data_IF_550387076855
#
_entry.id   IF_550387076855
#
_cell.length_a   1.000
_cell.length_b   1.000
_cell.length_c   1.000
_cell.angle_alpha   90.00
_cell.angle_beta   90.00
_cell.angle_gamma   90.00
#
_symmetry.space_group_name_H-M   'P 1'
#
loop_
_entity.id
_entity.type
_entity.pdbx_description
1 polymer ?
#
# COMPACT_ATOMS: atom_id res chain seq x y z
N UNK A 1 -13.13 14.51 -2.87
CA UNK A 1 -11.71 13.08 -2.58
C UNK A 1 -12.83 12.02 -3.41
N UNK A 2 -12.23 11.32 -4.16
CA UNK A 2 -12.62 9.77 -4.50
C UNK A 2 -12.55 8.71 -3.48
N UNK A 3 -13.94 8.30 -3.11
CA UNK A 3 -13.41 6.68 -2.05
C UNK A 3 -13.67 5.79 -2.89
N UNK A 4 -12.50 5.31 -2.63
CA UNK A 4 -12.38 3.83 -3.14
C UNK A 4 -12.20 2.62 -2.14
N UNK A 5 -12.03 1.90 -2.77
CA UNK A 5 -11.92 0.11 -1.50
C UNK A 5 -10.64 -1.12 -2.57
N UNK A 6 -10.04 -1.46 -1.74
CA UNK A 6 -8.91 -2.66 -2.03
C UNK A 6 -9.81 -3.90 -2.11
N UNK A 7 -9.28 -4.83 -3.47
CA UNK A 7 -10.15 -5.77 -3.71
C UNK A 7 -8.97 -6.70 -4.33
N UNK A 8 -9.03 -7.95 -3.98
CA UNK A 8 -7.94 -8.56 -4.05
C UNK A 8 -7.99 -9.78 -5.66
N UNK A 9 -9.72 -9.71 -6.17
CA UNK A 9 -10.07 -10.56 -7.22
C UNK A 9 -11.18 -11.65 -6.90
N UNK A 10 -11.58 -12.10 -7.87
CA UNK A 10 -12.34 -13.17 -7.44
C UNK A 10 -11.79 -14.18 -7.41
N UNK A 11 -12.49 -15.23 -6.61
CA UNK A 11 -11.76 -16.42 -6.13
C UNK A 11 -10.49 -16.11 -5.45
N UNK A 12 -9.66 -15.36 -5.34
CA UNK A 12 -8.66 -14.54 -4.22
C UNK A 12 -9.16 -13.86 -3.49
N UNK A 13 -10.04 -12.96 -3.66
CA UNK A 13 -10.52 -12.33 -2.40
C UNK A 13 -11.89 -12.81 -1.70
N UNK A 14 -12.48 -12.67 -0.15
CA UNK A 14 -13.39 -13.22 0.11
C UNK A 14 -14.43 -12.57 -0.34
N UNK A 15 -13.80 -11.62 -0.02
CA UNK A 15 -15.23 -10.16 0.01
C UNK A 15 -15.81 -9.95 -1.52
N UNK A 16 -17.16 -10.08 -1.85
CA UNK A 16 -17.31 -10.20 -3.23
C UNK A 16 -17.84 -8.51 -3.55
N UNK A 17 -17.45 -8.13 -5.00
CA UNK A 17 -17.92 -6.79 -5.53
C UNK A 17 -19.80 -6.14 -5.51
N UNK A 18 -20.17 -7.53 -4.91
CA UNK A 18 -21.42 -7.46 -4.96
C UNK A 18 -22.04 -6.85 -3.22
N UNK A 19 -21.17 -7.10 -2.49
CA UNK A 19 -20.87 -6.61 -1.29
C UNK A 19 -20.50 -5.41 -0.93
N UNK A 20 -18.99 -4.93 -1.77
CA UNK A 20 -18.35 -3.56 -1.93
C UNK A 20 -19.79 -2.94 -2.20
N UNK A 21 -20.51 -3.50 -3.52
CA UNK A 21 -21.48 -2.53 -3.72
C UNK A 21 -22.84 -1.65 -3.06
N UNK A 22 -22.95 -2.10 -1.72
CA UNK A 22 -23.81 -2.26 -0.66
C UNK A 22 -22.93 -1.04 0.33
N UNK A 23 -21.73 -0.26 0.18
CA UNK A 23 -20.98 0.52 0.64
C UNK A 23 -21.67 1.57 0.25
N UNK A 24 -22.01 2.90 0.65
CA UNK A 24 -22.30 3.62 0.33
C UNK A 24 -21.25 4.75 0.15
N UNK A 25 -20.81 5.61 -1.02
CA UNK A 25 -20.11 6.46 -1.07
C UNK A 25 -18.89 5.64 -1.95
N UNK A 26 -18.61 4.47 -1.99
CA UNK A 26 -17.33 3.72 -2.37
C UNK A 26 -17.46 3.78 -4.36
N UNK A 27 -16.83 4.60 -5.21
CA UNK A 27 -17.20 4.55 -6.05
C UNK A 27 -15.82 3.97 -7.09
N UNK A 28 -14.82 3.69 -6.82
CA UNK A 28 -13.59 2.51 -7.62
C UNK A 28 -13.05 2.01 -6.43
N UNK A 29 -12.85 0.57 -7.19
CA UNK A 29 -12.16 -0.71 -6.87
C UNK A 29 -10.43 -0.25 -7.15
N UNK A 30 -9.54 -0.45 -6.38
CA UNK A 30 -7.95 -0.39 -6.09
C UNK A 30 -7.69 -2.31 -6.61
N UNK A 31 -7.20 -2.44 -7.51
CA UNK A 31 -6.84 -3.63 -8.10
C UNK A 31 -5.49 -4.46 -8.89
N UNK A 32 -5.33 -5.36 -8.72
CA UNK A 32 -4.13 -5.79 -9.65
C UNK A 32 -4.44 -7.18 -9.75
N UNK A 33 -3.32 -7.51 -11.18
CA UNK A 33 -3.32 -8.95 -11.32
C UNK A 33 -2.34 -9.61 -10.34
N UNK A 34 -2.89 -10.62 -9.78
CA UNK A 34 -2.56 -11.02 -8.36
C UNK A 34 -1.66 -12.17 -8.77
N UNK A 35 -2.04 -13.00 -9.66
CA UNK A 35 -1.48 -13.88 -10.50
C UNK A 35 0.29 -13.56 -10.94
N UNK A 36 0.41 -12.38 -11.31
CA UNK A 36 1.68 -11.77 -12.21
C UNK A 36 3.06 -12.07 -11.33
N UNK A 37 3.96 -12.64 -11.73
CA UNK A 37 5.23 -12.23 -10.82
C UNK A 37 5.86 -10.62 -11.16
N UNK A 38 6.77 -10.29 -10.06
CA UNK A 38 7.44 -8.71 -10.59
C UNK A 38 7.95 -8.72 -11.82
N UNK A 39 8.34 -7.97 -12.38
CA UNK A 39 8.89 -8.14 -13.52
C UNK A 39 8.17 -8.23 -15.19
N UNK A 40 7.04 -9.39 -15.08
CA UNK A 40 6.23 -9.44 -15.74
C UNK A 40 5.23 -8.87 -16.36
N UNK A 41 5.21 -8.61 -17.85
CA UNK A 41 4.16 -7.76 -18.65
C UNK A 41 2.74 -8.28 -18.05
N UNK A 42 1.62 -6.72 -17.82
CA UNK A 42 0.16 -7.28 -17.79
C UNK A 42 0.05 -7.67 -19.06
N UNK A 43 -0.58 -8.28 -19.37
CA UNK A 43 -1.47 -8.26 -20.73
C UNK A 43 -2.74 -7.40 -20.94
N UNK A 44 -3.12 -7.09 -21.81
CA UNK A 44 -4.38 -6.29 -22.10
C UNK A 44 -5.59 -6.70 -21.86
N UNK A 45 -5.58 -8.48 -22.60
CA UNK A 45 -6.58 -9.55 -22.25
C UNK A 45 -7.09 -9.96 -20.90
N UNK A 46 -6.02 -9.95 -20.18
CA UNK A 46 -5.75 -10.17 -18.58
C UNK A 46 -6.48 -8.89 -18.21
N UNK A 47 -6.04 -7.96 -18.18
CA UNK A 47 -7.18 -6.20 -17.81
C UNK A 47 -8.07 -5.93 -17.93
N UNK A 48 -8.46 -6.78 -19.47
CA UNK A 48 -9.75 -6.48 -19.84
C UNK A 48 -10.75 -7.29 -19.25
N UNK A 49 -10.28 -8.59 -17.97
CA UNK A 49 -11.41 -9.14 -17.82
C UNK A 49 -11.68 -8.27 -16.54
N UNK A 50 -10.66 -8.25 -16.13
CA UNK A 50 -11.26 -6.98 -14.31
C UNK A 50 -11.75 -6.13 -14.87
N UNK A 51 -11.51 -5.21 -16.33
CA UNK A 51 -12.54 -3.66 -16.55
C UNK A 51 -14.17 -5.09 -16.13
N UNK A 52 -14.14 -5.88 -17.00
CA UNK A 52 -15.59 -6.30 -17.27
C UNK A 52 -16.37 -6.82 -15.98
N UNK A 53 -15.57 -7.12 -15.30
CA UNK A 53 -15.84 -7.62 -13.80
C UNK A 53 -16.54 -6.39 -12.93
N UNK A 54 -15.81 -4.74 -12.79
CA UNK A 54 -15.67 -4.21 -12.54
C UNK A 54 -17.36 -3.35 -13.46
N UNK A 55 -16.97 -3.22 -14.43
CA UNK A 55 -18.41 -2.77 -15.16
C UNK A 55 -19.27 -3.36 -14.87
N UNK A 56 -20.07 -4.34 -14.36
CA UNK A 56 -21.13 -5.60 -14.36
C UNK A 56 -21.27 -4.54 -12.90
N UNK A 57 -20.88 -3.85 -12.14
CA UNK A 57 -21.03 -3.38 -10.98
C UNK A 57 -20.89 -1.85 -10.69
N UNK A 58 -20.62 -1.13 -12.12
CA UNK A 58 -20.67 0.32 -12.10
C UNK A 58 -19.44 1.06 -11.18
N UNK A 59 -18.59 0.19 -10.99
CA UNK A 59 -17.20 0.35 -10.62
C UNK A 59 -16.00 1.48 -11.30
N UNK A 60 -15.81 2.11 -11.07
CA UNK A 60 -13.97 2.66 -11.89
C UNK A 60 -12.63 1.80 -11.18
N UNK A 61 -12.13 1.88 -11.97
CA UNK A 61 -11.04 1.06 -11.88
C UNK A 61 -9.23 2.00 -11.96
N UNK A 62 -9.41 3.05 -12.17
CA UNK A 62 -9.04 4.33 -12.06
C UNK A 62 -6.95 3.88 -11.38
N UNK A 63 -7.79 2.71 -10.30
CA UNK A 63 -6.22 2.84 -9.17
C UNK A 63 -5.55 1.26 -9.53
N UNK A 64 -4.36 1.35 -9.42
CA UNK A 64 -3.98 -0.14 -9.71
C UNK A 64 -2.90 -0.48 -8.22
N UNK A 65 -3.14 -1.20 -7.32
CA UNK A 65 -2.20 -1.52 -6.71
C UNK A 65 -1.87 -3.13 -6.16
N UNK A 66 -0.56 -3.59 -6.57
CA UNK A 66 0.37 -2.78 -7.27
C UNK A 66 0.78 -3.35 -8.64
N UNK A 67 1.26 -2.59 -9.15
CA UNK A 67 2.51 -3.38 -10.35
C UNK A 67 3.52 -3.05 -9.43
N UNK A 68 4.28 -4.61 -8.75
CA UNK A 68 5.49 -4.94 -8.16
C UNK A 68 6.50 -4.55 -9.14
N UNK A 69 7.63 -3.87 -8.34
CA UNK A 69 9.06 -3.41 -9.31
C UNK A 69 9.67 -5.02 -9.15
N UNK A 70 10.50 -5.42 -9.50
CA UNK A 70 11.14 -6.33 -9.58
C UNK A 70 12.36 -5.72 -9.31
N UNK A 71 13.10 -7.38 -8.13
CA UNK A 71 14.53 -6.83 -7.19
C UNK A 71 15.50 -6.94 -7.88
N UNK A 72 15.83 -7.06 -9.12
CA UNK A 72 16.87 -6.59 -10.17
C UNK A 72 17.08 -5.04 -10.26
N UNK A 73 15.56 -4.46 -10.48
CA UNK A 73 15.49 -2.81 -10.73
C UNK A 73 16.37 -2.17 -9.62
N UNK A 74 16.00 -2.90 -8.09
CA UNK A 74 16.19 -2.24 -6.84
C UNK A 74 17.16 -2.51 -6.33
N UNK A 75 18.22 -3.55 -6.57
CA UNK A 75 19.50 -3.92 -6.88
C UNK A 75 20.61 -3.34 -7.44
N UNK A 76 20.28 -2.92 -8.41
CA UNK A 76 20.79 -2.22 -9.87
C UNK A 76 21.70 -3.10 -10.67
N UNK A 77 20.84 -4.57 -10.93
CA UNK A 77 21.60 -5.49 -11.23
C UNK A 77 21.37 -5.11 -13.18
N UNK A 78 22.55 -5.97 -13.92
CA UNK A 78 22.59 -5.61 -15.34
C UNK A 78 21.38 -5.98 -15.97
N UNK A 79 20.33 -7.33 -15.32
CA UNK A 79 19.14 -7.13 -16.16
C UNK A 79 17.97 -6.41 -15.94
N UNK A 80 18.71 -4.93 -15.23
CA UNK A 80 16.87 -4.27 -14.94
C UNK A 80 16.49 -3.39 -15.90
N UNK A 81 17.12 -3.37 -17.06
CA UNK A 81 16.73 -2.79 -18.10
C UNK A 81 15.78 -3.22 -18.97
N UNK A 82 15.86 -4.61 -18.95
CA UNK A 82 14.65 -5.33 -19.49
C UNK A 82 13.33 -5.62 -18.39
N UNK A 83 13.39 -5.57 -17.44
CA UNK A 83 12.51 -5.52 -16.44
C UNK A 83 11.46 -3.74 -16.22
N UNK A 84 13.17 -2.83 -16.66
CA UNK A 84 12.10 -1.45 -16.99
C UNK A 84 11.02 -1.46 -18.19
N UNK A 85 11.47 -1.70 -19.24
CA UNK A 85 10.72 -2.36 -20.24
C UNK A 85 9.76 -2.75 -20.45
N UNK A 86 9.54 -3.93 -19.67
CA UNK A 86 8.58 -4.77 -19.10
C UNK A 86 7.47 -3.89 -18.37
N UNK A 87 8.11 -2.61 -17.26
CA UNK A 87 7.12 -2.12 -16.37
C UNK A 87 6.24 -0.93 -17.07
N UNK A 88 7.33 -0.91 -18.41
CA UNK A 88 6.76 0.63 -19.41
C UNK A 88 5.50 0.55 -19.86
N UNK A 89 5.78 -1.04 -20.27
CA UNK A 89 4.97 -1.87 -21.45
C UNK A 89 3.54 -2.33 -20.48
N UNK A 90 3.76 -2.43 -19.53
CA UNK A 90 2.70 -2.74 -18.41
C UNK A 90 2.13 -1.24 -18.61
N UNK A 91 2.44 -0.27 -17.94
CA UNK A 91 1.64 0.89 -17.81
C UNK A 91 1.22 1.66 -19.49
N UNK A 92 1.60 0.90 -20.19
CA UNK A 92 1.23 1.67 -21.82
C UNK A 92 -0.26 0.77 -21.95
N UNK A 93 -0.22 -0.66 -21.53
CA UNK A 93 -1.31 -1.45 -21.56
C UNK A 93 -2.24 -1.47 -20.57
N UNK A 94 -2.12 -0.33 -19.34
CA UNK A 94 -3.21 -0.35 -18.37
C UNK A 94 -4.27 1.38 -18.68
N UNK A 95 -3.00 2.19 -19.71
CA UNK A 95 -3.55 3.44 -20.22
C UNK A 95 -5.03 3.27 -20.95
N UNK A 96 -5.08 2.39 -21.78
CA UNK A 96 -6.86 2.31 -22.77
C UNK A 96 -7.54 1.97 -21.69
N UNK A 97 -7.39 1.04 -20.49
CA UNK A 97 -8.39 0.91 -19.57
C UNK A 97 -9.01 2.19 -18.93
N UNK A 98 -8.26 3.49 -19.06
CA UNK A 98 -8.57 4.22 -18.18
C UNK A 98 -8.31 4.44 -16.29
N UNK A 99 -6.68 3.44 -16.50
CA UNK A 99 -5.65 3.55 -15.22
C UNK A 99 -5.04 5.13 -15.07
N UNK A 100 -5.50 5.72 -14.00
CA UNK A 100 -5.06 7.18 -13.84
C UNK A 100 -3.39 6.45 -12.48
N UNK A 101 -3.70 5.70 -11.75
CA UNK A 101 -2.82 6.38 -10.85
C UNK A 101 -2.28 4.65 -10.17
N UNK A 102 -0.98 4.37 -10.56
CA UNK A 102 -0.08 2.93 -10.52
C UNK A 102 0.54 3.51 -8.81
N UNK A 103 -0.40 2.70 -8.10
CA UNK A 103 0.37 2.32 -6.51
C UNK A 103 1.57 1.47 -6.88
N UNK A 104 2.91 1.71 -6.15
CA UNK A 104 3.77 0.56 -6.05
C UNK A 104 4.71 0.70 -5.05
N UNK A 105 6.19 0.00 -4.44
CA UNK A 105 6.37 0.08 -3.48
C UNK A 105 7.77 -0.10 -3.87
N UNK A 106 8.85 0.37 -3.37
CA UNK A 106 10.44 0.09 -3.48
C UNK A 106 11.45 -0.33 -2.29
N UNK A 107 10.02 -1.37 -1.84
CA UNK A 107 11.07 -1.89 -0.41
C UNK A 107 12.03 -2.89 -0.41
N UNK A 108 12.94 -3.11 -0.20
CA UNK A 108 13.85 -4.54 -0.25
C UNK A 108 12.86 -5.78 0.19
N UNK A 109 12.89 -6.79 -0.45
CA UNK A 109 12.49 -8.02 -0.07
C UNK A 109 11.03 -7.78 0.32
N UNK A 110 10.52 -7.34 1.08
CA UNK A 110 9.15 -7.61 1.70
C UNK A 110 8.59 -6.25 1.89
N UNK A 111 7.50 -6.31 1.98
CA UNK A 111 6.09 -5.00 1.16
C UNK A 111 6.09 -4.87 3.22
N UNK A 112 5.14 -5.24 3.60
CA UNK A 112 4.73 -4.64 5.08
C UNK A 112 4.89 -5.82 6.09
N UNK A 113 5.45 -5.63 7.15
CA UNK A 113 5.89 -6.44 8.34
C UNK A 113 4.87 -6.41 9.28
N UNK A 114 4.24 -7.48 10.03
CA UNK A 114 3.65 -7.90 11.13
C UNK A 114 4.14 -9.25 11.61
N UNK A 115 3.97 -8.94 12.95
CA UNK A 115 4.49 -10.12 13.94
C UNK A 115 3.17 -10.95 14.36
N UNK A 116 2.35 -10.64 14.68
CA UNK A 116 0.50 -11.11 14.50
C UNK A 116 -0.54 -11.15 13.55
N UNK A 117 -0.84 -11.60 12.70
CA UNK A 117 -2.11 -11.58 11.69
C UNK A 117 -3.87 -11.36 12.21
N UNK A 118 -4.07 -12.15 13.47
CA UNK A 118 -4.58 -11.75 14.52
C UNK A 118 -4.83 -11.44 15.98
N UNK A 119 -4.05 -10.57 16.36
CA UNK A 119 -3.62 -10.70 17.73
C UNK A 119 -5.08 -9.71 18.52
N UNK A 120 -5.55 -10.08 19.31
CA UNK A 120 -6.66 -9.99 20.31
C UNK A 120 -6.69 -8.55 20.41
N UNK A 121 -7.64 -7.42 20.48
CA UNK A 121 -7.46 -6.21 20.45
C UNK A 121 -8.17 -5.72 21.90
N UNK A 122 -9.08 -6.97 22.58
CA UNK A 122 -9.47 -7.26 24.20
C UNK A 122 -10.88 -6.98 24.49
N UNK A 123 -11.38 -6.01 23.21
CA UNK A 123 -13.23 -6.17 22.91
C UNK A 123 -13.64 -7.22 21.81
N UNK A 124 -13.23 -8.22 22.11
CA UNK A 124 -13.28 -9.55 20.86
C UNK A 124 -12.94 -9.41 19.78
N UNK A 125 -12.39 -8.44 18.96
CA UNK A 125 -11.93 -8.04 17.82
C UNK A 125 -10.33 -8.76 17.58
N UNK A 126 -9.97 -8.83 16.42
CA UNK A 126 -8.54 -9.21 16.10
C UNK A 126 -8.27 -7.90 14.82
N UNK A 127 -6.39 -7.68 15.24
CA UNK A 127 -5.83 -6.87 14.24
C UNK A 127 -4.56 -7.25 13.96
N UNK A 128 -3.66 -6.75 12.48
CA UNK A 128 -2.82 -6.75 12.87
C UNK A 128 -2.05 -6.25 13.69
N UNK A 129 -0.47 -6.92 14.15
CA UNK A 129 -0.01 -6.35 15.30
C UNK A 129 1.42 -6.64 15.17
N UNK A 130 2.42 -5.78 15.63
CA UNK A 130 3.72 -5.22 15.68
C UNK A 130 4.80 -5.39 16.70
N UNK A 131 5.27 -6.54 17.02
CA UNK A 131 6.27 -6.53 18.27
C UNK A 131 7.10 -6.67 17.90
N UNK A 132 8.30 -5.62 18.15
CA UNK A 132 9.61 -5.38 17.95
C UNK A 132 10.27 -6.27 18.45
N UNK A 133 10.19 -7.05 19.71
CA UNK A 133 10.82 -8.38 19.93
C UNK A 133 10.89 -9.66 19.48
N UNK A 134 10.00 -9.54 18.80
CA UNK A 134 9.88 -10.97 17.62
C UNK A 134 10.29 -10.44 16.31
N UNK A 135 10.61 -9.71 15.79
CA UNK A 135 11.31 -9.08 14.94
C UNK A 135 13.11 -9.73 15.28
N UNK A 136 13.11 -11.00 13.91
CA UNK A 136 14.54 -11.66 13.97
C UNK A 136 15.41 -10.81 12.88
N UNK A 137 16.97 -10.99 13.73
CA UNK A 137 17.45 -10.10 12.95
C UNK A 137 18.09 -10.81 11.71
N UNK A 138 18.00 -12.59 11.68
CA UNK A 138 18.58 -13.15 10.95
C UNK A 138 17.30 -13.52 9.94
N UNK A 139 17.42 -13.22 8.37
CA UNK A 139 16.72 -12.75 7.37
C UNK A 139 16.30 -14.81 7.30
N UNK A 140 17.07 -15.49 7.71
CA UNK A 140 16.17 -17.05 7.48
C UNK A 140 15.35 -17.38 8.83
N UNK A 141 15.68 -17.19 10.09
CA UNK A 141 15.13 -17.34 11.13
C UNK A 141 13.44 -16.46 10.67
N UNK A 142 13.80 -15.18 10.29
CA UNK A 142 12.44 -14.32 9.83
C UNK A 142 11.73 -15.09 9.01
N UNK A 143 12.73 -15.71 7.65
CA UNK A 143 11.71 -16.05 6.66
C UNK A 143 10.92 -17.50 7.15
N UNK A 144 11.51 -18.11 8.21
CA UNK A 144 11.13 -19.37 8.88
C UNK A 144 9.44 -19.12 9.47
N UNK A 145 10.27 -18.35 10.66
CA UNK A 145 8.89 -17.33 11.68
C UNK A 145 7.54 -16.77 10.26
N UNK A 146 7.67 -15.70 9.38
CA UNK A 146 6.99 -15.97 8.16
C UNK A 146 6.05 -17.30 7.51
N UNK A 147 7.07 -18.01 7.03
CA UNK A 147 6.45 -19.47 6.25
C UNK A 147 5.26 -19.90 7.58
N UNK A 148 5.71 -19.89 8.55
CA UNK A 148 4.73 -20.68 9.61
C UNK A 148 3.42 -19.88 9.50
N UNK A 149 3.45 -18.21 8.86
CA UNK A 149 1.72 -17.53 9.35
C UNK A 149 1.24 -18.55 7.82
N UNK A 150 1.79 -18.52 6.69
CA UNK A 150 1.57 -18.69 5.74
C UNK A 150 0.76 -20.23 5.58
N UNK A 151 1.24 -21.26 6.57
CA UNK A 151 1.14 -22.47 7.31
C UNK A 151 0.27 -22.57 8.21
N UNK A 152 -0.20 -21.78 9.16
CA UNK A 152 -1.27 -21.40 10.07
C UNK A 152 -1.99 -21.36 9.77
N UNK A 153 -2.06 -20.06 8.42
CA UNK A 153 -3.56 -19.26 8.09
C UNK A 153 -3.96 -19.59 6.63
N UNK A 154 -3.42 -20.49 5.64
CA UNK A 154 -3.49 -21.15 4.51
C UNK A 154 -3.41 -20.11 3.92
N UNK A 155 -2.78 -19.27 3.72
CA UNK A 155 -2.58 -18.16 2.91
C UNK A 155 -1.26 -17.14 2.43
N UNK A 156 -1.24 -16.80 1.22
CA UNK A 156 0.10 -16.19 0.60
C UNK A 156 -0.35 -14.80 0.95
N UNK A 157 0.52 -14.53 1.16
CA UNK A 157 1.22 -12.60 0.97
C UNK A 157 1.25 -11.94 -0.18
N UNK A 158 0.96 -10.56 -0.05
CA UNK A 158 2.10 -10.44 -1.00
C UNK A 158 3.42 -9.88 -0.74
N UNK A 159 4.31 -10.16 -2.13
CA UNK A 159 5.71 -10.61 -1.31
C UNK A 159 6.38 -11.90 -0.50
N UNK A 160 5.36 -13.02 -0.72
CA UNK A 160 5.49 -14.11 0.17
C UNK A 160 5.26 -15.01 -0.70
N UNK A 161 5.05 -15.14 -2.19
CA UNK A 161 4.82 -16.00 -3.00
C UNK A 161 6.04 -17.09 -2.50
N UNK A 162 5.42 -18.54 -2.64
CA UNK A 162 6.43 -19.69 -2.14
C UNK A 162 6.94 -19.80 -3.01
N UNK A 163 7.34 -19.42 -4.82
CA UNK A 163 8.38 -19.64 -5.32
C UNK A 163 9.67 -18.30 -4.74
N UNK A 164 9.04 -17.28 -4.47
CA UNK A 164 10.47 -16.49 -4.06
C UNK A 164 10.38 -16.53 -2.71
N UNK A 165 9.56 -17.17 -1.65
CA UNK A 165 9.70 -17.57 -0.30
C UNK A 165 11.16 -18.88 -0.45
N UNK A 166 11.17 -19.36 -1.54
CA UNK A 166 11.93 -21.31 -1.74
C UNK A 166 13.41 -20.43 -2.15
N UNK A 167 13.24 -19.15 -2.43
CA UNK A 167 14.69 -18.20 -2.73
C UNK A 167 15.09 -16.81 -2.03
N UNK A 168 14.43 -17.45 -1.29
CA UNK A 168 14.56 -16.01 0.16
C UNK A 168 16.43 -15.51 0.29
N UNK A 169 16.75 -16.67 0.51
CA UNK A 169 18.00 -16.65 1.26
C UNK A 169 19.16 -15.71 0.06
N UNK A 170 18.85 -16.77 -1.39
CA UNK A 170 19.68 -16.07 -2.21
C UNK A 170 18.92 -14.74 -2.61
N UNK A 171 18.35 -14.03 -2.17
CA UNK A 171 17.35 -12.64 -2.41
C UNK A 171 18.29 -11.94 -1.40
N UNK A 172 18.41 -12.19 0.00
CA UNK A 172 19.22 -11.64 1.06
C UNK A 172 20.37 -11.39 0.63
N UNK A 173 21.32 -12.40 0.16
CA UNK A 173 22.57 -12.45 0.12
C UNK A 173 22.61 -11.32 -1.35
N UNK A 174 21.85 -11.36 -2.22
CA UNK A 174 21.74 -9.87 -3.07
C UNK A 174 21.86 -8.87 -2.77
N UNK A 175 20.49 -8.73 -2.41
CA UNK A 175 20.84 -7.23 -1.20
C UNK A 175 21.47 -6.87 -0.29
N UNK A 176 22.46 -7.74 0.55
CA UNK A 176 23.70 -7.21 0.98
C UNK A 176 24.56 -6.12 1.17
N UNK A 177 24.74 -6.46 -0.36
CA UNK A 177 25.95 -5.23 -0.39
C UNK A 177 25.33 -3.96 -0.79
N UNK A 178 23.99 -3.92 -0.83
CA UNK A 178 23.68 -2.84 -1.39
C UNK A 178 23.21 -1.74 -0.30
N UNK A 179 23.95 -0.61 -0.57
CA UNK A 179 23.71 0.51 0.29
C UNK A 179 22.56 1.05 0.15
N UNK A 180 21.64 1.78 1.65
CA UNK A 180 21.08 2.53 1.18
C UNK A 180 21.06 4.21 0.14
N UNK A 181 21.98 4.18 0.01
CA UNK A 181 22.58 5.01 -0.81
C UNK A 181 22.61 4.58 -2.34
N UNK A 182 23.19 3.17 -2.58
CA UNK A 182 22.57 2.77 -3.85
C UNK A 182 21.05 2.35 -4.15
N UNK A 183 20.32 2.16 -2.88
CA UNK A 183 18.93 1.61 -3.21
C UNK A 183 18.34 2.95 -4.15
N UNK A 184 18.92 4.28 -3.16
CA UNK A 184 17.96 5.36 -3.68
C UNK A 184 18.57 5.69 -5.24
N UNK A 185 19.97 5.45 -5.89
CA UNK A 185 20.32 5.85 -6.66
C UNK A 185 19.39 5.17 -7.49
N UNK A 186 19.16 3.59 -7.27
CA UNK A 186 18.25 2.74 -8.24
C UNK A 186 17.14 3.30 -8.28
N UNK A 187 16.84 3.63 -7.27
CA UNK A 187 15.53 3.96 -7.75
C UNK A 187 15.26 5.33 -8.50
N UNK A 188 15.97 6.21 -8.40
CA UNK A 188 16.62 7.39 -9.16
C UNK A 188 16.44 6.85 -10.39
N UNK A 189 17.09 6.24 -10.82
CA UNK A 189 17.50 5.15 -12.15
C UNK A 189 15.92 4.91 -13.01
N UNK A 190 15.64 4.28 -11.96
CA UNK A 190 14.15 3.51 -12.25
C UNK A 190 12.98 4.31 -12.94
N UNK A 191 12.99 5.71 -11.46
CA UNK A 191 11.96 6.64 -11.68
C UNK A 191 12.28 7.88 -13.28
N UNK A 192 13.50 7.88 -13.79
CA UNK A 192 13.90 8.41 -14.92
C UNK A 192 13.81 7.74 -16.05
N UNK A 193 13.71 6.58 -15.99
CA UNK A 193 13.52 5.58 -17.12
C UNK A 193 11.89 5.62 -17.85
N UNK A 194 11.02 5.37 -16.31
CA UNK A 194 9.66 5.32 -16.85
C UNK A 194 9.03 6.80 -17.18
N UNK A 195 9.37 7.71 -16.36
CA UNK A 195 8.49 9.43 -16.84
C UNK A 195 8.03 9.20 -18.25
N UNK A 196 9.09 9.34 -19.15
CA UNK A 196 8.66 9.77 -20.26
C UNK A 196 7.09 8.89 -21.07
N UNK A 197 7.37 7.39 -20.25
CA UNK A 197 6.04 7.05 -20.18
C UNK A 197 4.70 7.05 -19.38
N UNK A 198 5.11 7.37 -18.17
CA UNK A 198 4.42 7.95 -17.37
C UNK A 198 3.22 9.54 -17.78
N UNK A 199 4.07 10.41 -18.49
CA UNK A 199 3.70 11.43 -19.62
C UNK A 199 3.08 11.21 -21.03
N UNK A 200 3.25 9.97 -21.48
CA UNK A 200 2.83 9.81 -22.96
C UNK A 200 1.49 9.62 -22.36
N UNK A 201 0.94 8.39 -21.20
CA UNK A 201 0.18 7.47 -20.81
C UNK A 201 -0.77 8.77 -19.86
N UNK A 202 -0.43 9.36 -19.44
CA UNK A 202 -1.11 10.34 -18.43
C UNK A 202 -1.22 9.68 -17.15
N UNK A 203 -0.67 8.41 -16.81
CA UNK A 203 -0.79 7.31 -15.29
C UNK A 203 0.06 8.26 -14.52
N UNK A 204 -0.12 8.37 -13.53
CA UNK A 204 0.53 9.01 -11.74
C UNK A 204 1.28 7.28 -11.35
N UNK A 205 2.85 7.75 -11.56
CA UNK A 205 3.42 6.47 -10.58
C UNK A 205 3.14 7.44 -9.12
N UNK A 206 2.57 6.79 -8.19
CA UNK A 206 2.54 6.57 -6.69
C UNK A 206 3.17 5.77 -5.58
N UNK A 207 4.11 6.01 -5.45
CA UNK A 207 5.39 5.26 -4.42
C UNK A 207 4.65 5.25 -2.70
N UNK A 208 4.56 3.96 -2.19
CA UNK A 208 3.83 3.00 -1.25
C UNK A 208 4.65 4.04 -0.04
N UNK A 209 4.61 4.34 1.10
CA UNK A 209 5.65 4.70 2.46
C UNK A 209 6.07 2.75 2.69
N UNK A 210 7.07 3.09 3.41
CA UNK A 210 7.76 1.62 3.63
C UNK A 210 7.24 1.76 5.09
N UNK A 211 6.68 -0.07 5.64
CA UNK A 211 5.74 -0.48 6.39
C UNK A 211 6.72 -1.36 7.12
N UNK A 212 7.37 -1.80 8.42
CA UNK A 212 7.56 -0.36 9.47
C UNK A 212 7.85 0.96 8.74
N UNK A 213 8.23 2.06 9.39
CA UNK A 213 9.11 2.97 8.57
C UNK A 213 10.50 2.84 9.06
N UNK A 214 11.00 2.34 9.30
CA UNK A 214 13.10 2.10 9.88
C UNK A 214 12.97 0.76 8.61
N UNK A 215 14.73 0.94 8.99
CA UNK A 215 14.97 -0.23 8.88
C UNK A 215 15.28 -1.50 9.40
N UNK A 216 14.98 -2.67 8.03
CA UNK A 216 14.33 -4.04 9.07
C UNK A 216 15.10 -4.78 8.43
N UNK A 217 15.47 -5.95 9.00
CA UNK A 217 16.15 -7.28 8.79
C UNK A 217 17.47 -7.08 7.99
N UNK A 218 18.17 -5.74 8.76
CA UNK A 218 19.49 -5.11 7.88
C UNK A 218 19.59 -4.84 6.56
N UNK A 219 18.14 -4.31 6.05
CA UNK A 219 17.67 -4.24 5.02
C UNK A 219 17.55 -2.52 5.00
N UNK A 220 17.83 -1.53 4.35
CA UNK A 220 17.16 -0.26 4.49
C UNK A 220 15.89 0.36 4.35
N UNK A 221 15.41 0.86 4.41
CA UNK A 221 14.07 1.33 4.16
C UNK A 221 13.97 3.05 3.51
N UNK A 222 13.23 3.62 2.54
CA UNK A 222 13.59 4.51 1.93
C UNK A 222 12.50 5.67 2.76
N UNK A 223 11.47 5.54 2.23
CA UNK A 223 10.41 6.30 2.34
C UNK A 223 9.69 6.67 3.87
N UNK A 224 10.49 6.70 4.83
CA UNK A 224 10.27 6.66 6.45
C UNK A 224 9.58 7.85 6.77
N UNK A 225 10.18 8.97 6.46
CA UNK A 225 9.66 9.99 7.02
C UNK A 225 9.36 11.47 5.99
N UNK A 226 9.43 12.31 6.64
CA UNK A 226 8.59 13.69 5.83
C UNK A 226 10.14 14.03 4.62
N UNK A 227 10.93 14.24 5.29
CA UNK A 227 12.33 14.61 4.77
C UNK A 227 12.73 13.29 3.92
N UNK A 228 12.08 12.23 4.28
CA UNK A 228 12.73 11.13 3.02
C UNK A 228 11.94 11.80 2.01
N UNK A 229 10.49 11.65 2.37
CA UNK A 229 9.65 12.54 1.28
C UNK A 229 9.91 13.31 0.19
N UNK A 230 10.55 14.71 1.10
CA UNK A 230 10.93 15.78 0.39
C UNK A 230 12.69 15.34 -0.61
N UNK A 231 13.52 13.90 -0.06
CA UNK A 231 14.53 13.55 -0.92
C UNK A 231 13.53 13.15 -2.19
N UNK A 232 12.63 11.86 -1.98
CA UNK A 232 12.15 11.52 -3.53
C UNK A 232 11.56 12.57 -4.27
N UNK A 233 10.74 13.16 -3.79
CA UNK A 233 10.12 14.14 -4.86
C UNK A 233 10.88 15.25 -5.51
N UNK A 234 11.93 16.04 -4.73
CA UNK A 234 13.41 16.17 -5.11
C UNK A 234 14.28 16.12 -6.27
N UNK A 235 14.23 14.03 -6.26
CA UNK A 235 14.96 13.59 -6.65
C UNK A 235 15.15 13.46 -7.83
N UNK A 236 13.78 13.33 -8.47
CA UNK A 236 12.96 13.51 -9.33
C UNK A 236 11.89 13.92 -9.63
N UNK A 237 12.00 15.73 -9.78
CA UNK A 237 10.82 16.64 -9.74
C UNK A 237 10.14 16.52 -10.83
N UNK A 238 8.97 15.93 -11.23
CA UNK A 238 7.96 15.40 -11.73
C UNK A 238 6.69 15.13 -11.19
N UNK A 239 5.69 15.64 -12.25
CA UNK A 239 4.39 15.34 -11.58
C UNK A 239 3.57 14.65 -11.55
N UNK A 240 4.09 13.42 -12.80
CA UNK A 240 3.78 12.06 -12.53
C UNK A 240 4.51 11.36 -11.34
N UNK A 241 5.10 11.80 -11.20
CA UNK A 241 6.46 11.13 -9.59
C UNK A 241 5.56 11.91 -8.53
N UNK A 242 4.63 10.94 -7.95
CA UNK A 242 3.74 11.04 -6.96
C UNK A 242 3.65 10.15 -5.78
N UNK A 243 2.58 10.32 -4.83
CA UNK A 243 2.73 9.43 -3.29
C UNK A 243 1.75 8.90 -3.33
N UNK A 244 1.66 7.31 -2.77
CA UNK A 244 0.69 7.14 -1.85
C UNK A 244 0.89 6.99 -0.46
N UNK A 245 0.03 8.22 -0.26
CA UNK A 245 0.22 8.42 0.75
C UNK A 245 -0.36 7.31 2.46
N UNK A 246 0.60 6.74 2.94
CA UNK A 246 0.09 5.64 3.69
C UNK A 246 -0.13 6.31 5.10
N UNK A 247 -1.22 6.86 6.05
CA UNK A 247 -1.29 7.22 7.38
C UNK A 247 -0.48 6.53 8.31
N UNK A 248 -0.99 5.18 8.55
CA UNK A 248 -0.53 4.27 9.38
C UNK A 248 0.74 3.61 8.77
N UNK A 249 1.41 3.74 8.30
CA UNK A 249 2.67 3.26 7.54
C UNK A 249 3.53 4.29 8.30
N UNK A 250 3.40 5.62 7.88
CA UNK A 250 4.26 6.89 8.18
C UNK A 250 3.94 6.61 10.18
N UNK A 251 2.92 6.69 10.67
CA UNK A 251 2.40 7.16 11.39
C UNK A 251 2.79 6.07 12.88
N UNK A 252 3.32 4.71 12.65
CA UNK A 252 4.45 3.90 13.30
C UNK A 252 5.10 3.97 13.69
N UNK A 253 6.06 5.10 13.11
CA UNK A 253 7.09 6.42 13.58
C UNK A 253 6.16 7.16 14.52
N UNK A 254 6.26 7.44 15.77
CA UNK A 254 5.19 8.43 15.97
C UNK A 254 5.61 10.15 16.11
N UNK A 255 6.95 9.97 15.68
CA UNK A 255 7.74 11.01 15.37
C UNK A 255 7.06 11.63 14.19
N UNK A 256 6.68 11.08 12.99
CA UNK A 256 6.00 11.51 11.81
C UNK A 256 4.89 12.35 12.28
N UNK A 257 4.91 13.65 11.83
CA UNK A 257 3.53 14.28 11.86
C UNK A 257 2.31 14.26 10.53
N UNK A 258 1.64 13.49 10.21
CA UNK A 258 1.42 12.87 8.71
C UNK A 258 0.83 14.16 8.68
N UNK A 259 -0.40 14.60 9.28
CA UNK A 259 -0.84 15.49 8.97
C UNK A 259 -0.25 17.25 8.03
N UNK A 260 1.00 17.06 8.76
CA UNK A 260 1.77 17.95 8.28
C UNK A 260 2.32 17.95 6.70
N UNK A 261 2.39 16.67 6.88
CA UNK A 261 3.19 15.72 5.70
C UNK A 261 1.90 16.09 4.69
N UNK A 262 0.77 15.83 4.67
CA UNK A 262 -0.60 16.14 3.95
C UNK A 262 -0.24 17.35 3.28
N UNK A 263 -0.55 18.56 4.48
CA UNK A 263 -0.75 19.70 3.68
C UNK A 263 0.74 20.34 3.11
N UNK A 264 1.90 20.12 3.18
CA UNK A 264 3.05 20.00 2.24
C UNK A 264 2.90 19.55 1.18
N UNK A 265 2.60 18.36 0.75
CA UNK A 265 2.66 17.67 -0.49
C UNK A 265 1.43 17.57 -0.60
N UNK A 266 0.51 17.50 -0.61
CA UNK A 266 -0.84 17.44 -0.92
C UNK A 266 -0.84 17.71 -2.42
N UNK A 267 -0.15 18.63 -3.40
CA UNK A 267 -0.32 18.41 -5.02
C UNK A 267 0.48 17.22 -5.57
N UNK A 268 0.91 16.47 -5.04
CA UNK A 268 1.75 15.37 -4.79
C UNK A 268 1.34 13.67 -4.47
N UNK A 269 0.59 13.56 -3.65
CA UNK A 269 -0.22 12.70 -3.02
C UNK A 269 -1.56 12.61 -4.32
N UNK A 270 -1.54 11.19 -4.65
CA UNK A 270 -2.00 10.99 -6.11
C UNK A 270 -2.75 9.95 -5.49
N UNK A 271 -2.55 9.25 -4.32
CA UNK A 271 -3.59 8.22 -3.43
C UNK A 271 -3.41 8.28 -2.08
N UNK A 272 -4.43 8.31 -1.29
CA UNK A 272 -4.31 8.48 0.24
C UNK A 272 -4.99 6.67 0.66
N UNK A 273 -3.76 6.36 1.53
CA UNK A 273 -4.43 4.98 2.23
C UNK A 273 -4.82 5.76 3.64
N UNK A 274 -5.96 5.67 4.22
CA UNK A 274 -6.33 6.06 5.48
C UNK A 274 -6.18 5.06 6.78
N UNK A 275 -5.39 4.79 7.57
CA UNK A 275 -5.31 3.47 8.33
C UNK A 275 -4.59 4.44 10.19
N UNK A 276 -5.39 4.10 10.65
CA UNK A 276 -5.13 4.32 12.61
C UNK A 276 -4.20 2.88 13.16
N UNK A 277 -3.19 3.80 13.67
CA UNK A 277 -2.15 2.87 14.42
C UNK A 277 -2.50 3.01 15.73
N UNK A 278 -2.32 2.27 17.08
CA UNK A 278 -2.49 2.51 18.07
C UNK A 278 -0.35 1.92 18.99
N UNK A 279 -0.09 2.72 19.49
CA UNK A 279 1.23 2.59 19.69
C UNK A 279 1.29 1.98 21.18
N UNK A 280 2.50 1.34 21.03
CA UNK A 280 2.76 0.44 22.47
C UNK A 280 3.99 0.99 23.06
N UNK A 281 4.45 0.16 24.34
CA UNK A 281 5.93 0.50 24.56
C UNK A 281 6.95 -0.27 23.81
N UNK A 282 8.10 0.13 24.06
CA UNK A 282 9.30 -0.31 22.57
C UNK A 282 8.69 -0.59 21.05
N UNK A 283 8.30 0.40 21.03
CA UNK A 283 7.94 0.26 19.65
C UNK A 283 6.93 -0.44 18.75
N UNK A 284 6.47 -1.23 19.67
CA UNK A 284 5.01 -2.22 19.28
C UNK A 284 4.18 -1.45 19.12
N UNK A 285 3.05 -2.05 17.94
CA UNK A 285 1.76 -1.04 17.39
C UNK A 285 0.72 -2.02 16.52
N UNK A 286 -0.18 -1.68 17.03
CA UNK A 286 -1.46 -2.35 15.94
C UNK A 286 -2.53 -1.84 15.07
N UNK A 287 -3.20 -2.46 14.32
CA UNK A 287 -3.91 -1.42 13.76
C UNK A 287 -4.75 -1.27 14.71
N UNK A 288 -6.10 0.11 14.61
CA UNK A 288 -6.70 0.38 15.43
C UNK A 288 -7.88 0.55 14.47
N UNK A 289 -9.14 0.74 14.86
CA UNK A 289 -9.91 1.19 13.95
C UNK A 289 -9.79 2.41 13.35
N UNK A 290 -10.65 2.78 12.14
CA UNK A 290 -10.35 4.40 11.67
C UNK A 290 -11.14 5.70 12.32
N UNK A 291 -12.12 5.35 12.87
CA UNK A 291 -12.29 6.29 14.13
C UNK A 291 -10.98 6.72 15.18
N UNK A 292 -10.33 8.27 14.88
CA UNK A 292 -9.56 9.12 15.57
C UNK A 292 -9.03 8.81 17.00
N UNK A 293 -10.15 8.83 17.94
CA UNK A 293 -9.88 7.94 19.46
C UNK A 293 -9.81 6.62 19.65
N UNK A 294 -9.56 5.96 18.72
CA UNK A 294 -9.42 4.44 18.76
C UNK A 294 -8.15 4.41 18.80
N UNK A 295 -6.95 5.15 17.86
CA UNK A 295 -5.62 4.61 18.03
C UNK A 295 -5.00 6.39 18.30
N UNK A 296 -3.80 6.52 17.75
CA UNK A 296 -2.53 7.74 17.75
C UNK A 296 -2.42 8.24 16.69
N UNK A 297 -2.90 7.67 15.46
CA UNK A 297 -2.49 8.53 14.04
C UNK A 297 -2.98 10.02 13.84
N UNK A 298 -4.05 10.47 14.64
CA UNK A 298 -4.57 11.85 14.73
C UNK A 298 -5.54 11.98 12.96
N UNK A 299 -6.25 10.86 12.80
CA UNK A 299 -7.25 10.65 11.39
C UNK A 299 -7.83 12.32 11.12
N UNK A 300 -8.82 12.79 12.15
CA UNK A 300 -9.27 14.14 12.06
C UNK A 300 -8.24 14.93 11.46
N UNK A 301 -7.35 14.93 12.31
CA UNK A 301 -6.02 16.38 11.90
C UNK A 301 -5.86 15.62 9.92
N UNK A 302 -5.64 14.44 9.64
CA UNK A 302 -5.47 14.11 8.37
C UNK A 302 -5.77 14.38 7.40
N UNK A 303 -7.48 14.01 7.89
CA UNK A 303 -8.47 14.23 6.91
C UNK A 303 -9.08 15.88 6.53
N UNK A 304 -8.61 16.41 7.69
CA UNK A 304 -8.42 18.08 7.41
C UNK A 304 -7.74 18.47 6.93
N UNK A 305 -6.74 18.34 7.10
CA UNK A 305 -5.66 18.61 6.08
C UNK A 305 -5.88 18.29 4.59
N UNK A 306 -6.21 16.94 4.16
CA UNK A 306 -6.76 16.77 3.18
C UNK A 306 -7.93 18.32 1.94
N UNK A 307 -8.89 17.72 3.25
CA UNK A 307 -10.12 18.50 3.03
C UNK A 307 -9.30 20.36 2.51
N UNK A 308 -8.50 20.94 3.83
CA UNK A 308 -7.88 22.20 3.72
C UNK A 308 -7.32 22.62 2.07
N UNK A 309 -6.42 21.56 1.77
CA UNK A 309 -5.57 21.69 0.43
C UNK A 309 -6.66 21.36 -0.57
N UNK A 310 -7.83 21.09 -0.96
CA UNK A 310 -8.85 20.57 -1.88
C UNK A 310 -8.62 19.51 -2.26
N UNK A 311 -7.93 18.31 -1.91
CA UNK A 311 -7.63 17.11 -2.12
C UNK A 311 -9.06 16.39 -2.96
N UNK A 312 -9.03 16.58 -4.48
CA UNK A 312 -9.85 15.45 -5.08
C UNK A 312 -9.11 14.21 -6.07
N UNK A 313 -8.35 13.51 -5.15
CA UNK A 313 -7.95 12.76 -5.35
C UNK A 313 -8.29 10.80 -4.80
N UNK A 314 -7.67 10.11 -5.36
CA UNK A 314 -8.16 8.91 -4.79
C UNK A 314 -7.91 8.39 -3.02
N UNK A 315 -8.66 8.15 -2.21
CA UNK A 315 -8.77 7.54 -0.98
C UNK A 315 -9.37 6.28 -0.97
N UNK A 316 -8.85 5.97 0.32
CA UNK A 316 -9.32 4.51 1.39
C UNK A 316 -9.28 3.85 2.30
N UNK A 317 -9.89 3.52 2.90
CA UNK A 317 -9.69 2.53 4.13
C UNK A 317 -8.45 2.00 3.80
N UNK A 318 -7.41 1.86 4.53
CA UNK A 318 -6.45 0.64 4.47
C UNK A 318 -6.45 -0.62 5.27
N UNK A 319 -5.73 -1.31 6.13
CA UNK A 319 -5.76 -1.80 6.87
C UNK A 319 -6.59 -1.45 8.13
N UNK A 320 -7.93 -2.51 8.48
CA UNK A 320 -9.00 -2.75 9.53
C UNK A 320 -8.58 -3.50 10.46
N UNK A 321 -9.31 -3.76 11.78
CA UNK A 321 -9.46 -4.84 12.30
C UNK A 321 -10.64 -5.72 11.72
N UNK A 322 -10.53 -7.02 12.18
CA UNK A 322 -11.03 -8.21 11.90
C UNK A 322 -12.36 -8.04 13.01
N UNK A 323 -13.81 -7.84 12.44
CA UNK A 323 -14.82 -7.90 13.55
C UNK A 323 -15.82 -9.15 13.43
N UNK A 324 -16.38 -9.23 14.27
CA UNK A 324 -17.85 -10.27 14.43
C UNK A 324 -17.00 -11.92 13.80
N UNK A 325 -17.55 -11.98 12.65
CA UNK A 325 -17.24 -13.24 12.04
C UNK A 325 -16.04 -13.25 10.97
N UNK A 326 -15.31 -12.25 11.39
CA UNK A 326 -13.87 -12.28 10.41
C UNK A 326 -13.11 -12.80 11.58
N UNK A 327 -11.69 -13.21 10.62
CA UNK A 327 -10.97 -14.26 11.46
C UNK A 327 -10.12 -14.92 10.67
N UNK A 328 -9.12 -15.95 10.36
CA UNK A 328 -8.41 -16.92 10.06
C UNK A 328 -9.18 -17.29 9.75
N UNK A 329 -8.77 -17.56 7.93
CA UNK A 329 -9.65 -18.78 7.09
C UNK A 329 -10.82 -17.72 6.09
N UNK A 330 -11.42 -16.82 6.78
CA UNK A 330 -12.34 -15.87 6.19
C UNK A 330 -12.53 -14.85 5.61
N UNK A 331 -11.10 -14.30 5.93
CA UNK A 331 -10.61 -12.98 5.44
C UNK A 331 -9.23 -12.60 5.24
N UNK A 332 -8.67 -12.08 4.42
CA UNK A 332 -7.54 -11.75 4.19
C UNK A 332 -6.79 -10.77 5.39
N UNK A 333 -6.06 -10.91 6.61
CA UNK A 333 -5.42 -10.09 7.68
C UNK A 333 -5.20 -8.96 7.34
N UNK A 334 -6.17 -7.97 7.51
CA UNK A 334 -5.91 -6.50 7.81
C UNK A 334 -7.13 -5.82 6.73
N UNK A 335 -7.81 -6.84 5.67
CA UNK A 335 -8.32 -6.74 5.03
C UNK A 335 -9.99 -7.22 4.91
N UNK A 336 -10.78 -7.09 6.37
CA UNK A 336 -11.80 -7.68 6.20
C UNK A 336 -12.91 -6.46 5.63
N UNK A 337 -14.14 -7.19 5.74
CA UNK A 337 -15.42 -5.78 5.39
C UNK A 337 -15.68 -4.97 5.97
N UNK A 338 -16.05 -5.99 7.20
CA UNK A 338 -16.97 -4.56 8.37
C UNK A 338 -15.95 -3.52 8.81
N UNK A 339 -14.75 -3.83 9.43
CA UNK A 339 -14.09 -2.64 9.90
C UNK A 339 -13.69 -1.62 8.96
N UNK A 340 -13.48 -1.81 8.11
CA UNK A 340 -13.32 -0.93 6.56
C UNK A 340 -14.35 -0.17 6.07
N UNK A 341 -15.51 -0.88 5.75
CA UNK A 341 -16.61 -0.31 5.60
C UNK A 341 -17.08 0.83 6.88
N UNK A 342 -17.00 0.45 8.20
CA UNK A 342 -17.12 1.37 9.38
C UNK A 342 -16.66 2.57 8.80
N UNK A 343 -14.91 2.26 9.02
CA UNK A 343 -13.79 3.21 7.81
C UNK A 343 -14.54 4.37 7.12
N UNK A 344 -14.99 3.70 6.15
CA UNK A 344 -15.41 4.27 4.59
C UNK A 344 -16.73 5.76 5.18
N UNK A 345 -17.45 5.09 6.33
CA UNK A 345 -18.58 6.23 6.88
C UNK A 345 -18.05 6.92 7.50
N UNK A 346 -17.43 6.50 8.81
CA UNK A 346 -16.02 7.70 9.46
C UNK A 346 -15.63 8.57 8.31
N UNK A 347 -15.06 8.12 7.68
CA UNK A 347 -14.29 9.47 6.72
C UNK A 347 -15.39 10.30 6.02
N UNK A 348 -16.14 9.47 5.36
CA UNK A 348 -17.12 10.18 4.42
C UNK A 348 -18.28 11.07 5.54
N UNK A 349 -18.04 10.91 6.61
CA UNK A 349 -19.18 11.57 7.39
C UNK A 349 -17.79 12.76 8.35
N UNK A 350 -17.10 12.51 8.38
CA UNK A 350 -15.80 13.82 9.01
C UNK A 350 -15.53 14.96 7.33
N UNK A 351 -15.98 14.35 6.21
CA UNK A 351 -15.49 15.13 4.97
C UNK A 351 -17.10 15.77 5.15
N UNK A 352 -18.47 15.00 4.64
CA UNK A 352 -19.51 15.96 5.13
C UNK A 352 -19.66 16.94 6.13
N UNK A 353 -19.11 17.29 7.23
CA UNK A 353 -18.84 17.98 8.05
C UNK A 353 -18.06 18.82 7.74
N UNK A 354 -16.70 18.77 7.28
CA UNK A 354 -16.15 19.92 6.91
C UNK A 354 -16.51 20.49 5.94
N UNK A 355 -17.23 20.24 4.93
CA UNK A 355 -18.46 20.50 3.24
C UNK A 355 -19.05 21.65 4.29
N UNK A 356 -20.08 21.20 5.27
CA UNK A 356 -20.81 22.15 5.26
C UNK A 356 -20.12 23.07 6.39
N UNK A 357 -19.03 22.91 7.39
CA UNK A 357 -18.72 24.30 8.26
C UNK A 357 -17.79 25.13 6.70
N UNK A 358 -17.90 24.69 5.68
CA UNK A 358 -17.07 25.48 4.86
C UNK A 358 -18.25 26.12 3.36
N UNK A 359 -19.44 25.96 4.11
CA UNK A 359 -20.62 26.27 3.38
C UNK A 359 -20.70 25.61 2.01
N UNK A 360 -20.09 24.70 1.54
CA UNK A 360 -20.04 23.90 0.53
C UNK A 360 -21.36 22.76 0.55
#
# INVERSE_FOLDING_TARGET
>A
MKMTWRWYGEGNDQIKLSDIKQIPGVEGIVWALHDKMPGEVWQPEEIAVVKKQLDEYGFNMDVVESVNVHDDIKIGLPTRDQYIENYKQTIKNLAPFGVKVICYNFMPVFDWTRTDLFHPVGDGSTALYYEAAKIKQDPKEMADYVMSFTEKYHMTFPGWEPERMAKLDELFEKYRPVTKDQLWDNFKYFLEAIMPTCHETGIKMAVHMDDPPWDIFGLPRLLTSGAAIDKFLSMVDDPYNCLTLCSGSLNADPDNNVADIVRKHCDRIAFAHIRNVKHFPNGDFSEASHRDCDGDTGILDILKAYHDCGYEGYIRPDHGRHLWTEGPGTVRPGYGLYDRALGVMYMLGVWDMLDKLDGK
#
